data_IF_383721711880
#
_entry.id   IF_383721711880
#
_cell.length_a   1.000
_cell.length_b   1.000
_cell.length_c   1.000
_cell.angle_alpha   90.00
_cell.angle_beta   90.00
_cell.angle_gamma   90.00
#
_symmetry.space_group_name_H-M   'P 1'
#
loop_
_entity.id
_entity.type
_entity.pdbx_description
1 polymer ?
#
# COMPACT_ATOMS: atom_id res chain seq x y z
N UNK A 1 17.41 1.47 -19.96
CA UNK A 1 18.17 0.63 -18.78
C UNK A 1 17.66 1.28 -17.15
N UNK A 2 18.68 2.58 -17.05
CA UNK A 2 17.94 3.50 -15.49
C UNK A 2 16.46 3.59 -15.84
N UNK A 3 15.78 4.26 -16.47
CA UNK A 3 14.42 4.63 -17.04
C UNK A 3 13.40 3.25 -16.73
N UNK A 4 13.55 2.50 -17.28
CA UNK A 4 13.05 1.01 -17.46
C UNK A 4 13.39 0.08 -16.11
N UNK A 5 14.48 -0.07 -15.57
CA UNK A 5 14.34 -0.04 -13.94
C UNK A 5 13.65 0.07 -13.14
N UNK A 6 13.66 1.63 -13.02
CA UNK A 6 12.69 2.36 -12.39
C UNK A 6 11.23 2.26 -12.31
N UNK A 7 10.96 2.33 -13.56
CA UNK A 7 9.71 1.83 -14.06
C UNK A 7 8.97 0.41 -13.55
N UNK A 8 10.36 -0.52 -14.19
CA UNK A 8 9.91 -2.00 -13.47
C UNK A 8 9.88 -1.88 -12.21
N UNK A 9 10.24 -1.17 -11.16
CA UNK A 9 10.11 -1.43 -9.79
C UNK A 9 8.34 -0.63 -9.65
N UNK A 10 8.29 0.66 -10.36
CA UNK A 10 6.93 1.44 -9.86
C UNK A 10 5.95 0.06 -10.26
N UNK A 11 6.33 -0.67 -11.82
CA UNK A 11 5.24 -1.66 -11.92
C UNK A 11 4.66 -3.08 -10.33
N UNK A 12 6.05 -3.42 -9.62
CA UNK A 12 5.62 -3.92 -8.93
C UNK A 12 5.26 -3.65 -7.40
N UNK A 13 5.60 -2.21 -7.71
CA UNK A 13 4.60 -1.05 -6.31
C UNK A 13 3.39 -1.56 -6.66
N UNK A 14 2.91 -0.73 -7.85
CA UNK A 14 1.63 -0.70 -8.48
C UNK A 14 0.58 -1.92 -8.56
N UNK A 15 1.62 -3.54 -8.27
CA UNK A 15 0.70 -4.52 -8.37
C UNK A 15 0.03 -4.99 -7.11
N UNK A 16 0.45 -3.55 -6.50
CA UNK A 16 -0.28 -4.20 -4.63
C UNK A 16 -1.48 -2.81 -4.55
N UNK A 17 -2.25 -3.85 -3.44
CA UNK A 17 -3.28 -2.75 -2.62
C UNK A 17 -2.78 -1.23 -2.76
N UNK A 18 -3.41 -0.24 -3.21
CA UNK A 18 -2.74 1.15 -2.82
C UNK A 18 -2.37 1.45 -1.44
N UNK A 19 -4.23 1.10 -0.74
CA UNK A 19 -3.87 1.06 1.02
C UNK A 19 -2.87 0.55 1.58
N UNK A 20 -2.50 -0.65 1.38
CA UNK A 20 -1.18 -1.44 1.83
C UNK A 20 -0.24 -0.84 1.30
N UNK A 21 0.31 -0.57 0.18
CA UNK A 21 1.71 -0.14 0.04
C UNK A 21 1.35 1.55 0.70
N UNK A 22 0.40 2.29 0.65
CA UNK A 22 0.40 3.53 1.42
C UNK A 22 0.90 3.59 3.28
N UNK A 23 -0.03 2.30 3.94
CA UNK A 23 -0.05 2.26 5.37
C UNK A 23 1.69 1.19 5.57
N UNK A 24 1.99 0.78 4.78
CA UNK A 24 3.51 -0.14 5.20
C UNK A 24 4.77 1.43 5.25
N UNK A 25 4.46 2.35 3.73
CA UNK A 25 5.69 3.55 3.61
C UNK A 25 5.31 4.14 4.99
N UNK A 26 3.74 4.47 5.62
CA UNK A 26 4.02 5.31 7.06
C UNK A 26 4.04 4.62 8.10
N UNK A 27 4.34 3.50 8.04
CA UNK A 27 4.53 2.46 9.06
C UNK A 27 5.87 2.48 9.32
N UNK A 28 6.57 2.60 8.06
CA UNK A 28 7.93 2.31 8.32
C UNK A 28 8.89 3.82 7.92
N UNK A 29 8.13 5.21 7.89
CA UNK A 29 8.33 6.34 8.24
C UNK A 29 8.51 6.91 10.09
N UNK A 30 7.21 6.23 9.93
CA UNK A 30 7.21 6.39 11.86
C UNK A 30 8.00 5.41 12.17
N UNK A 31 8.03 4.31 12.54
CA UNK A 31 9.40 3.51 13.48
C UNK A 31 10.36 4.07 13.08
N UNK A 32 10.93 4.65 12.22
CA UNK A 32 12.38 5.58 11.70
C UNK A 32 12.28 6.62 13.46
N UNK A 33 11.48 7.20 13.77
CA UNK A 33 12.00 9.03 14.51
C UNK A 33 11.00 7.86 16.33
N UNK A 34 10.62 6.84 16.08
CA UNK A 34 10.07 5.81 17.61
C UNK A 34 10.48 4.72 18.06
N UNK A 35 9.85 4.55 19.18
CA UNK A 35 10.65 3.09 19.37
C UNK A 35 10.00 2.19 18.95
N UNK A 36 10.85 0.71 19.08
CA UNK A 36 9.86 -0.26 18.65
C UNK A 36 8.68 -0.74 19.51
N UNK A 37 8.37 -0.61 20.24
CA UNK A 37 7.09 -0.41 20.98
C UNK A 37 6.00 0.76 20.74
N UNK A 38 6.33 1.67 20.10
CA UNK A 38 5.29 2.67 19.70
C UNK A 38 5.05 2.31 18.49
N UNK A 39 5.97 2.02 17.57
CA UNK A 39 6.17 1.45 16.14
C UNK A 39 4.83 0.23 16.04
N UNK A 40 5.09 -0.90 16.64
CA UNK A 40 4.20 -1.75 17.11
C UNK A 40 2.91 -1.66 17.58
N UNK A 41 2.73 -0.79 18.60
CA UNK A 41 1.47 -0.42 18.76
C UNK A 41 0.75 0.50 17.55
N UNK A 42 1.29 1.51 16.90
CA UNK A 42 0.76 2.37 16.10
C UNK A 42 0.45 1.38 14.54
N UNK A 43 1.08 0.17 14.52
CA UNK A 43 0.85 -0.88 13.22
C UNK A 43 -0.37 -1.50 13.89
N UNK A 44 -0.70 -2.00 15.13
CA UNK A 44 -1.84 -2.83 15.48
C UNK A 44 -2.73 -2.05 15.76
N UNK A 45 -2.85 -0.34 15.48
CA UNK A 45 -4.23 0.41 15.57
C UNK A 45 -4.29 0.62 14.44
N UNK A 46 -3.54 0.86 13.35
CA UNK A 46 -3.36 1.05 12.03
C UNK A 46 -4.23 -0.40 11.25
N UNK A 47 -3.95 -1.25 11.24
CA UNK A 47 -4.68 -2.86 10.88
C UNK A 47 -5.97 -2.93 11.47
N UNK A 48 -6.45 -2.16 12.89
CA UNK A 48 -7.25 -2.64 13.37
C UNK A 48 -8.27 -1.45 12.79
N UNK A 49 -8.02 -0.12 11.90
CA UNK A 49 -8.78 0.74 11.31
C UNK A 49 -9.05 1.00 10.32
N UNK A 50 -7.97 0.10 9.60
CA UNK A 50 -7.58 0.17 8.05
C UNK A 50 -7.42 -0.94 7.25
N UNK A 51 -7.95 -2.10 8.20
CA UNK A 51 -8.26 -3.04 7.17
C UNK A 51 -8.86 -3.55 5.93
N UNK A 52 -8.76 -3.54 5.22
CA UNK A 52 -9.45 -3.89 3.64
C UNK A 52 -9.59 -5.19 3.53
N UNK A 53 -11.10 -5.44 3.64
CA UNK A 53 -11.26 -7.29 3.66
C UNK A 53 -11.71 -7.31 2.18
N UNK A 54 -12.08 -6.29 1.20
CA UNK A 54 -12.40 -6.79 -0.07
C UNK A 54 -11.52 -6.79 -0.74
N UNK A 55 -10.08 -5.90 -0.56
CA UNK A 55 -8.44 -6.12 -1.31
C UNK A 55 -8.00 -7.57 -0.99
N UNK A 56 -8.45 -7.77 0.57
CA UNK A 56 -7.89 -9.43 0.94
C UNK A 56 -8.62 -10.58 0.35
N UNK A 57 -9.74 -10.42 0.42
CA UNK A 57 -10.22 -11.06 -0.84
C UNK A 57 -9.84 -11.23 -1.90
N UNK A 58 -10.15 -10.01 -2.63
CA UNK A 58 -9.61 -10.34 -4.08
C UNK A 58 -8.37 -11.03 -4.24
N UNK A 59 -7.22 -10.86 -3.59
CA UNK A 59 -6.05 -11.16 -3.75
C UNK A 59 -6.12 -12.62 -3.43
N UNK A 60 -6.46 -13.20 -2.35
CA UNK A 60 -6.95 -14.60 -2.34
C UNK A 60 -7.35 -15.28 -3.57
N UNK A 61 -8.63 -14.81 -4.25
CA UNK A 61 -9.18 -15.46 -5.35
C UNK A 61 -8.43 -15.25 -6.75
N UNK A 62 -7.90 -14.16 -6.80
CA UNK A 62 -7.04 -13.97 -8.25
C UNK A 62 -5.74 -15.29 -7.71
N UNK A 63 -4.70 -14.95 -6.63
CA UNK A 63 -3.99 -16.42 -6.68
C UNK A 63 -4.26 -17.77 -6.24
N UNK A 64 -5.43 -17.96 -6.06
CA UNK A 64 -6.38 -19.14 -6.34
C UNK A 64 -6.83 -18.88 -7.78
N UNK A 65 -6.65 -18.48 -8.68
CA UNK A 65 -7.04 -18.73 -10.09
C UNK A 65 -5.63 -18.65 -10.81
N UNK A 66 -4.40 -18.32 -10.48
CA UNK A 66 -3.51 -17.78 -10.89
C UNK A 66 -2.83 -16.73 -11.55
N UNK A 67 -4.17 -16.03 -11.84
CA UNK A 67 -4.24 -14.61 -11.94
C UNK A 67 -3.72 -13.30 -10.91
N UNK A 68 -3.30 -12.06 -11.73
CA UNK A 68 -3.03 -11.10 -10.82
C UNK A 68 -4.42 -10.68 -10.11
N UNK A 69 -4.30 -10.03 -9.12
CA UNK A 69 -5.18 -8.96 -8.20
C UNK A 69 -5.12 -7.80 -8.92
N UNK A 70 -6.42 -7.09 -8.83
CA UNK A 70 -6.75 -5.75 -9.80
C UNK A 70 -7.76 -5.13 -8.41
N UNK A 71 -6.92 -4.32 -8.11
CA UNK A 71 -7.81 -3.57 -6.64
C UNK A 71 -8.18 -1.86 -7.45
N UNK A 72 -9.02 -1.18 -6.51
CA UNK A 72 -9.33 -0.01 -6.91
C UNK A 72 -8.17 1.33 -7.27
N UNK A 73 -8.84 1.71 -7.71
CA UNK A 73 -7.45 2.91 -8.35
C UNK A 73 -7.26 3.95 -6.82
N UNK A 74 -6.27 4.55 -6.89
CA UNK A 74 -6.25 5.84 -5.76
C UNK A 74 -6.72 6.39 -5.90
N UNK A 75 -7.32 7.55 -4.72
CA UNK A 75 -8.16 8.37 -4.71
C UNK A 75 -7.60 9.63 -5.56
N UNK A 76 -8.36 10.06 -6.52
CA UNK A 76 -8.23 11.60 -6.72
C UNK A 76 -7.31 12.71 -6.24
N UNK A 77 -6.23 12.94 -6.70
CA UNK A 77 -5.47 13.91 -6.32
C UNK A 77 -6.60 15.54 -6.46
N UNK A 78 -6.54 15.91 -4.48
CA UNK A 78 -7.24 17.14 -4.66
C UNK A 78 -6.39 18.62 -5.45
N UNK A 79 -7.10 19.00 -6.51
CA UNK A 79 -6.35 20.34 -7.02
C UNK A 79 -5.86 21.46 -6.09
N UNK A 80 -5.15 21.30 -5.47
CA UNK A 80 -4.18 22.62 -4.92
C UNK A 80 -4.53 23.74 -5.70
N UNK A 81 -5.25 25.00 -4.95
CA UNK A 81 -5.04 26.55 -5.58
C UNK A 81 -3.90 26.32 -6.13
N UNK A 82 -3.94 26.47 -7.83
CA UNK A 82 -2.91 26.79 -8.29
C UNK A 82 -2.72 25.85 -9.70
N UNK A 83 -3.54 24.70 -9.50
CA UNK A 83 -3.77 23.93 -11.28
C UNK A 83 -4.91 23.60 -11.74
#
# INVERSE_FOLDING_TARGET
EMLEAVMGIAEQIAANSPLAVTGAKRMVNYARDHSTADGLDYIATWNASMLDGDAIRQTFIAQAKGDEPEYEDLLAVKKTAGE
#
